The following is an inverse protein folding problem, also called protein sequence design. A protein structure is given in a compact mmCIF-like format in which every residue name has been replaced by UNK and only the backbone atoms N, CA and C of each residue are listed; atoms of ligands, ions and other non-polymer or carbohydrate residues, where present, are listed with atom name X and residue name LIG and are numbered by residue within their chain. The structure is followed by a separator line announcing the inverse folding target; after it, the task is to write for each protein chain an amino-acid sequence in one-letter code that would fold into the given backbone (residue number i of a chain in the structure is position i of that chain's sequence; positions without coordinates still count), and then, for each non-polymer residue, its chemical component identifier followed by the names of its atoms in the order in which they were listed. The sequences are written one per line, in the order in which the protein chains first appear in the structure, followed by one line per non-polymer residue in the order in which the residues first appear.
data_IF_907906796399
#
_entry.id   IF_907906796399
#
_cell.length_a   1.000
_cell.length_b   1.000
_cell.length_c   1.000
_cell.angle_alpha   90.00
_cell.angle_beta   90.00
_cell.angle_gamma   90.00
#
_symmetry.space_group_name_H-M   'P 1'
#
loop_
_entity.id
_entity.type
_entity.pdbx_description
1 polymer ?
#
# COMPACT_ATOMS: atom_id res chain seq x y z
N UNK A 1 -161.09 -18.91 -120.76
CA UNK A 1 -159.94 -19.51 -121.05
C UNK A 1 -158.78 -18.53 -121.07
N UNK A 2 -158.11 -17.70 -122.01
CA UNK A 2 -157.06 -16.63 -122.21
C UNK A 2 -157.16 -15.77 -121.36
N UNK A 3 -157.91 -14.96 -120.87
CA UNK A 3 -157.59 -13.94 -119.96
C UNK A 3 -156.78 -14.52 -118.65
N UNK A 4 -156.95 -15.52 -118.41
CA UNK A 4 -156.17 -16.24 -117.16
C UNK A 4 -155.15 -16.55 -117.62
N UNK A 5 -154.95 -17.20 -118.67
CA UNK A 5 -153.37 -17.51 -119.28
C UNK A 5 -152.87 -16.48 -119.52
N UNK A 6 -153.12 -15.14 -119.51
CA UNK A 6 -152.61 -13.99 -119.14
C UNK A 6 -152.25 -13.53 -118.07
N UNK A 7 -152.98 -13.74 -116.83
CA UNK A 7 -153.13 -13.19 -115.62
C UNK A 7 -152.09 -13.62 -114.74
N UNK A 8 -152.17 -15.83 -115.48
CA UNK A 8 -150.48 -16.19 -114.83
C UNK A 8 -149.29 -15.72 -115.16
N UNK A 9 -149.57 -15.24 -116.41
CA UNK A 9 -148.06 -14.78 -117.20
C UNK A 9 -147.40 -13.88 -116.63
N UNK A 10 -148.52 -13.00 -116.16
CA UNK A 10 -148.21 -11.57 -115.50
C UNK A 10 -147.42 -11.85 -113.66
N UNK A 11 -148.39 -12.60 -113.46
CA UNK A 11 -148.02 -13.29 -111.74
C UNK A 11 -146.62 -14.49 -112.27
N UNK A 12 -146.62 -15.10 -112.95
CA UNK A 12 -145.16 -15.77 -113.41
C UNK A 12 -143.70 -14.45 -113.43
N UNK A 13 -144.02 -13.71 -114.52
CA UNK A 13 -142.83 -12.20 -114.03
C UNK A 13 -142.93 -11.99 -113.24
N UNK A 14 -143.75 -11.14 -112.19
CA UNK A 14 -143.89 -10.65 -110.83
C UNK A 14 -142.97 -11.36 -109.74
N UNK A 15 -143.63 -13.00 -110.04
CA UNK A 15 -142.53 -13.77 -108.84
C UNK A 15 -141.44 -13.98 -109.14
N UNK A 16 -140.73 -14.05 -110.78
CA UNK A 16 -139.56 -13.88 -111.26
C UNK A 16 -138.92 -12.70 -110.80
N UNK A 17 -139.72 -11.40 -111.13
CA UNK A 17 -138.78 -10.48 -111.04
C UNK A 17 -138.87 -10.59 -109.00
N UNK A 18 -139.46 -10.97 -108.31
CA UNK A 18 -138.89 -10.84 -106.83
C UNK A 18 -138.38 -11.96 -106.88
N UNK A 19 -137.88 -12.92 -107.36
CA UNK A 19 -137.10 -14.18 -107.31
C UNK A 19 -135.50 -13.40 -107.20
N UNK A 20 -135.50 -12.65 -108.56
CA UNK A 20 -134.69 -11.86 -108.77
C UNK A 20 -133.97 -10.71 -108.18
N UNK A 21 -134.88 -10.12 -107.49
CA UNK A 21 -134.77 -9.05 -106.39
C UNK A 21 -134.13 -9.90 -105.44
N UNK A 22 -134.79 -10.48 -104.92
CA UNK A 22 -133.85 -11.46 -103.39
C UNK A 22 -132.63 -11.75 -103.86
N UNK A 23 -132.66 -12.58 -105.45
CA UNK A 23 -131.22 -13.67 -104.97
C UNK A 23 -129.62 -12.15 -105.50
N UNK A 24 -130.65 -11.20 -105.75
CA UNK A 24 -129.42 -9.91 -105.90
C UNK A 24 -129.22 -9.23 -104.31
N UNK A 25 -130.22 -9.07 -103.61
CA UNK A 25 -130.42 -8.74 -102.17
C UNK A 25 -129.64 -9.52 -101.15
N UNK A 26 -129.88 -11.34 -101.77
CA UNK A 26 -128.85 -12.38 -101.15
C UNK A 26 -127.50 -11.99 -101.30
N UNK A 27 -126.96 -11.38 -102.35
CA UNK A 27 -125.74 -12.23 -103.16
C UNK A 27 -124.98 -10.39 -102.53
N UNK A 28 -125.92 -9.12 -102.59
CA UNK A 28 -125.19 -7.74 -102.22
C UNK A 28 -125.32 -8.29 -100.38
N UNK A 29 -125.98 -9.00 -99.79
CA UNK A 29 -125.63 -8.88 -98.83
C UNK A 29 -124.63 -10.15 -98.33
N UNK A 30 -124.46 -11.13 -98.78
CA UNK A 30 -123.48 -11.85 -98.86
C UNK A 30 -121.88 -10.93 -99.34
N UNK A 31 -121.71 -10.35 -100.42
CA UNK A 31 -120.07 -9.56 -101.00
C UNK A 31 -120.46 -8.81 -99.38
N UNK A 32 -121.29 -8.07 -98.46
CA UNK A 32 -121.10 -7.20 -97.67
C UNK A 32 -120.90 -7.89 -96.08
N UNK A 33 -121.29 -9.23 -96.09
CA UNK A 33 -120.81 -10.21 -95.31
C UNK A 33 -119.26 -10.72 -95.32
N UNK A 34 -118.85 -10.70 -96.42
CA UNK A 34 -117.40 -10.91 -96.76
C UNK A 34 -116.66 -10.12 -96.68
N UNK A 35 -116.76 -8.73 -96.60
CA UNK A 35 -116.60 -7.41 -97.05
C UNK A 35 -116.22 -7.36 -95.16
N UNK A 36 -116.87 -7.36 -94.19
CA UNK A 36 -116.99 -7.17 -92.85
C UNK A 36 -116.06 -8.13 -92.28
N UNK A 37 -115.78 -9.54 -92.54
CA UNK A 37 -114.89 -10.16 -92.07
C UNK A 37 -113.60 -10.12 -92.71
N UNK A 38 -113.46 -9.18 -93.83
CA UNK A 38 -112.01 -9.00 -94.14
C UNK A 38 -111.89 -8.24 -93.63
N UNK A 39 -112.53 -7.00 -92.93
CA UNK A 39 -112.29 -5.45 -92.03
C UNK A 39 -112.37 -6.44 -90.67
N UNK A 40 -112.79 -7.49 -90.34
CA UNK A 40 -112.66 -7.56 -89.25
C UNK A 40 -111.61 -8.78 -88.53
N UNK A 41 -111.33 -9.28 -90.04
CA UNK A 41 -109.75 -9.83 -89.73
C UNK A 41 -108.43 -9.20 -90.21
N UNK A 42 -108.31 -7.84 -90.68
CA UNK A 42 -107.62 -6.67 -90.65
C UNK A 42 -107.31 -6.20 -89.74
N UNK A 43 -108.58 -5.86 -88.83
CA UNK A 43 -108.59 -5.13 -87.53
C UNK A 43 -107.62 -6.36 -86.34
N UNK A 44 -108.19 -7.52 -86.51
CA UNK A 44 -107.77 -8.34 -85.85
C UNK A 44 -105.97 -8.55 -85.60
N UNK A 45 -105.61 -8.54 -87.03
CA UNK A 45 -104.22 -8.68 -87.58
C UNK A 45 -103.58 -7.48 -87.28
N UNK A 46 -104.24 -6.25 -87.19
CA UNK A 46 -103.59 -5.01 -86.46
C UNK A 46 -103.58 -4.81 -85.01
N UNK A 47 -104.51 -5.55 -84.39
CA UNK A 47 -104.77 -5.41 -82.98
C UNK A 47 -103.80 -6.40 -82.84
N UNK A 48 -103.27 -7.87 -82.73
CA UNK A 48 -102.00 -8.63 -82.77
C UNK A 48 -101.09 -8.10 -83.12
N UNK A 49 -100.71 -6.90 -84.04
CA UNK A 49 -99.28 -6.64 -84.43
C UNK A 49 -99.03 -5.56 -83.44
N UNK A 50 -100.10 -4.50 -83.00
CA UNK A 50 -99.72 -3.48 -81.55
C UNK A 50 -99.87 -4.79 -80.81
N UNK A 51 -100.11 -5.15 -80.20
CA UNK A 51 -99.62 -6.25 -78.91
C UNK A 51 -98.83 -6.35 -79.21
N UNK A 52 -97.95 -7.22 -79.83
CA UNK A 52 -96.83 -7.70 -80.47
C UNK A 52 -95.48 -6.78 -80.59
N UNK A 53 -96.20 -5.20 -81.43
CA UNK A 53 -95.23 -4.66 -81.01
C UNK A 53 -94.84 -3.54 -79.72
N UNK A 54 -95.97 -3.74 -78.82
CA UNK A 54 -96.25 -3.71 -77.25
C UNK A 54 -95.09 -4.40 -76.76
N UNK A 55 -95.07 -5.70 -76.27
CA UNK A 55 -94.35 -6.25 -75.81
C UNK A 55 -92.85 -6.33 -76.15
N UNK A 56 -92.50 -6.04 -77.51
CA UNK A 56 -91.14 -5.95 -77.69
C UNK A 56 -90.67 -4.66 -77.22
N UNK A 57 -91.66 -3.26 -77.32
CA UNK A 57 -91.36 -2.00 -76.50
C UNK A 57 -90.93 -2.24 -75.10
N UNK A 58 -91.97 -3.06 -74.34
CA UNK A 58 -91.73 -3.78 -72.86
C UNK A 58 -90.63 -4.50 -72.96
N UNK A 59 -90.17 -5.21 -73.72
CA UNK A 59 -88.77 -5.72 -73.51
C UNK A 59 -87.94 -4.83 -73.86
N UNK A 60 -87.41 -3.93 -74.61
CA UNK A 60 -86.82 -3.41 -75.04
C UNK A 60 -86.58 -1.82 -73.54
N UNK A 61 -87.57 -1.87 -73.17
CA UNK A 61 -87.41 -0.91 -72.17
C UNK A 61 -86.88 -1.51 -70.27
N UNK A 62 -87.20 -2.47 -70.11
CA UNK A 62 -86.53 -3.44 -69.57
C UNK A 62 -84.94 -3.80 -69.53
N UNK A 63 -84.81 -4.03 -71.03
CA UNK A 63 -83.55 -4.54 -71.23
C UNK A 63 -82.57 -2.85 -70.82
N UNK A 64 -83.03 -2.30 -71.21
CA UNK A 64 -82.29 -0.53 -71.16
C UNK A 64 -82.40 -0.15 -69.29
N UNK A 65 -83.52 -0.32 -68.80
CA UNK A 65 -83.45 -0.16 -67.70
C UNK A 65 -82.60 -1.13 -66.65
N UNK A 66 -82.56 -2.42 -66.94
CA UNK A 66 -81.57 -3.43 -66.65
C UNK A 66 -80.21 -2.81 -66.90
N UNK A 67 -79.99 -2.42 -68.15
CA UNK A 67 -78.49 -1.95 -68.55
C UNK A 67 -78.09 -0.65 -67.39
N UNK A 68 -78.90 0.22 -67.13
CA UNK A 68 -78.66 1.59 -66.45
C UNK A 68 -78.55 0.96 -65.11
N UNK A 69 -79.48 -0.16 -64.77
CA UNK A 69 -78.95 -0.63 -63.00
C UNK A 69 -77.43 -1.45 -63.01
N UNK A 70 -77.10 -2.28 -64.02
CA UNK A 70 -75.90 -2.56 -64.18
C UNK A 70 -74.52 -1.46 -64.36
N UNK A 71 -75.12 -0.26 -64.57
CA UNK A 71 -74.22 1.01 -64.68
C UNK A 71 -73.91 1.41 -63.56
N UNK A 72 -75.27 1.60 -62.93
CA UNK A 72 -75.36 2.39 -61.50
C UNK A 72 -74.76 1.37 -60.59
N UNK A 73 -75.58 0.28 -60.02
CA UNK A 73 -74.10 -1.03 -59.47
C UNK A 73 -72.48 -1.05 -59.11
N UNK A 74 -72.30 -0.90 -60.90
CA UNK A 74 -70.65 -1.04 -61.01
C UNK A 74 -70.27 0.23 -60.56
N UNK A 75 -70.58 1.14 -60.56
CA UNK A 75 -70.40 2.62 -60.17
C UNK A 75 -70.56 2.89 -58.94
N UNK A 76 -71.21 2.10 -57.83
CA UNK A 76 -71.22 2.06 -56.39
C UNK A 76 -69.90 1.36 -55.71
N UNK A 77 -70.02 0.08 -56.70
CA UNK A 77 -69.08 -1.02 -56.81
C UNK A 77 -67.64 -0.30 -56.62
N UNK A 78 -67.46 0.71 -58.21
CA UNK A 78 -65.83 1.36 -57.86
C UNK A 78 -65.86 2.39 -56.80
N UNK A 79 -66.99 3.14 -56.35
CA UNK A 79 -66.65 4.01 -55.16
C UNK A 79 -66.42 3.27 -53.96
N UNK A 80 -67.21 2.62 -53.72
CA UNK A 80 -66.60 1.53 -52.50
C UNK A 80 -65.33 1.14 -52.28
N UNK A 81 -65.02 0.29 -53.53
CA UNK A 81 -63.60 0.05 -53.70
C UNK A 81 -62.10 1.23 -53.77
N UNK A 82 -62.38 2.18 -54.05
CA UNK A 82 -62.23 3.24 -54.23
C UNK A 82 -61.67 3.62 -52.42
N UNK A 83 -62.92 4.17 -51.45
CA UNK A 83 -63.21 4.37 -50.57
C UNK A 83 -62.67 3.44 -49.29
N UNK A 84 -62.54 1.94 -50.01
CA UNK A 84 -61.58 0.93 -49.27
C UNK A 84 -60.16 1.23 -49.52
N UNK A 85 -59.86 1.50 -50.49
CA UNK A 85 -58.31 1.69 -51.15
C UNK A 85 -57.62 2.95 -50.26
N UNK A 86 -58.49 4.17 -50.44
CA UNK A 86 -58.48 5.30 -49.57
C UNK A 86 -58.55 4.97 -48.14
N UNK A 87 -59.17 4.41 -47.86
CA UNK A 87 -59.09 3.73 -46.19
C UNK A 87 -57.97 2.77 -45.61
N UNK A 88 -57.93 1.94 -46.49
CA UNK A 88 -56.31 1.02 -46.55
C UNK A 88 -54.92 1.77 -46.59
N UNK A 89 -54.76 2.72 -47.17
CA UNK A 89 -53.32 3.47 -47.24
C UNK A 89 -53.33 4.80 -46.11
N UNK A 90 -54.61 5.31 -45.40
CA UNK A 90 -55.10 5.97 -44.33
C UNK A 90 -54.37 5.38 -43.18
N UNK A 91 -55.03 4.12 -42.91
CA UNK A 91 -54.19 3.14 -42.38
C UNK A 91 -53.47 2.48 -41.54
N UNK A 92 -52.48 2.44 -43.30
CA UNK A 92 -50.96 2.44 -43.00
C UNK A 92 -50.38 3.50 -42.75
N UNK A 93 -50.30 4.80 -43.01
CA UNK A 93 -49.93 5.49 -42.72
C UNK A 93 -49.99 5.91 -41.10
N UNK A 94 -51.27 5.83 -40.77
CA UNK A 94 -51.23 5.64 -39.04
C UNK A 94 -50.50 5.18 -38.52
N UNK A 95 -50.36 3.88 -38.88
CA UNK A 95 -49.29 2.08 -38.11
C UNK A 95 -48.13 2.85 -38.57
N UNK A 96 -47.62 3.67 -39.51
CA UNK A 96 -46.22 4.33 -40.12
C UNK A 96 -45.93 5.23 -38.73
N UNK A 97 -46.80 6.32 -38.88
CA UNK A 97 -46.65 7.64 -37.86
C UNK A 97 -46.66 7.01 -36.45
N UNK A 98 -47.66 5.80 -35.56
CA UNK A 98 -47.35 4.97 -34.83
C UNK A 98 -46.06 4.88 -34.09
N UNK A 99 -45.84 4.29 -35.47
CA UNK A 99 -44.17 3.33 -34.88
C UNK A 99 -43.29 4.26 -34.70
N UNK A 100 -43.41 5.30 -36.11
CA UNK A 100 -42.28 6.62 -35.85
C UNK A 100 -42.33 7.36 -34.51
N UNK A 101 -43.34 7.17 -33.98
CA UNK A 101 -43.88 8.04 -32.67
C UNK A 101 -43.43 6.80 -31.75
N UNK A 102 -43.49 5.81 -31.34
CA UNK A 102 -42.96 5.14 -30.66
C UNK A 102 -41.10 5.14 -30.90
N UNK A 103 -40.44 5.18 -31.50
CA UNK A 103 -39.22 4.72 -32.10
C UNK A 103 -38.67 6.13 -31.38
N UNK A 104 -39.44 6.87 -31.70
CA UNK A 104 -38.66 8.47 -31.39
C UNK A 104 -39.19 8.91 -29.56
N UNK A 105 -40.11 8.35 -28.90
CA UNK A 105 -40.29 7.81 -27.52
C UNK A 105 -39.51 6.90 -26.90
N UNK A 106 -39.01 5.62 -27.36
CA UNK A 106 -38.03 4.90 -27.15
C UNK A 106 -36.47 5.20 -27.25
N UNK A 107 -36.10 6.04 -28.19
CA UNK A 107 -34.98 6.41 -28.49
C UNK A 107 -34.72 7.66 -27.33
N UNK A 108 -35.85 8.76 -27.13
CA UNK A 108 -36.23 9.83 -25.84
C UNK A 108 -35.74 9.29 -24.43
N UNK A 109 -35.91 8.23 -24.26
CA UNK A 109 -36.02 7.38 -23.39
C UNK A 109 -34.69 6.71 -22.96
N UNK A 110 -33.90 6.13 -24.05
CA UNK A 110 -32.26 6.04 -24.45
C UNK A 110 -31.27 6.42 -24.04
N UNK A 111 -31.78 8.03 -24.69
CA UNK A 111 -30.79 9.07 -24.49
C UNK A 111 -30.70 9.86 -23.20
N UNK A 112 -32.04 10.09 -22.60
CA UNK A 112 -32.16 9.86 -20.92
C UNK A 112 -31.19 8.72 -20.13
N UNK A 113 -31.22 8.01 -20.33
CA UNK A 113 -30.64 6.74 -19.45
C UNK A 113 -29.09 6.86 -19.97
N UNK A 114 -28.92 6.93 -21.30
CA UNK A 114 -27.05 7.42 -21.31
C UNK A 114 -26.79 8.79 -20.91
N UNK A 115 -27.60 9.82 -20.54
CA UNK A 115 -27.35 11.12 -19.47
C UNK A 115 -27.32 11.07 -18.42
N UNK A 116 -28.18 9.87 -17.39
CA UNK A 116 -27.88 9.07 -16.49
C UNK A 116 -26.62 8.71 -16.10
N UNK A 117 -26.19 7.80 -16.81
CA UNK A 117 -24.83 6.82 -16.83
C UNK A 117 -23.71 7.97 -16.89
N UNK A 118 -23.50 8.63 -17.57
CA UNK A 118 -22.50 9.79 -18.31
C UNK A 118 -22.49 10.44 -16.68
N UNK A 119 -23.79 11.05 -16.27
CA UNK A 119 -23.33 11.89 -14.86
C UNK A 119 -22.71 11.50 -13.76
N UNK A 120 -23.22 9.90 -13.58
CA UNK A 120 -22.78 9.37 -12.73
C UNK A 120 -21.32 8.73 -13.01
N UNK A 121 -20.80 9.00 -14.18
CA UNK A 121 -19.41 8.24 -14.71
C UNK A 121 -18.49 9.44 -14.42
N UNK A 122 -18.97 10.86 -14.48
CA UNK A 122 -18.41 12.24 -14.20
C UNK A 122 -18.15 12.57 -13.03
N UNK A 123 -19.03 11.84 -12.10
CA UNK A 123 -19.36 12.32 -10.59
C UNK A 123 -18.56 11.30 -9.92
N UNK A 124 -18.02 10.02 -10.35
CA UNK A 124 -17.25 9.20 -9.93
C UNK A 124 -15.94 9.26 -10.34
N UNK A 125 -15.78 10.18 -11.64
CA UNK A 125 -14.26 10.29 -11.94
C UNK A 125 -13.80 11.79 -11.03
N UNK A 126 -14.59 12.56 -10.64
CA UNK A 126 -14.50 13.67 -9.95
C UNK A 126 -14.33 13.62 -8.59
N UNK A 127 -14.96 12.18 -8.07
CA UNK A 127 -14.65 11.67 -6.93
C UNK A 127 -13.26 11.37 -6.95
N UNK A 128 -13.06 10.28 -7.91
CA UNK A 128 -11.53 9.68 -8.03
C UNK A 128 -10.53 11.20 -8.01
N UNK A 129 -10.75 12.24 -8.43
CA UNK A 129 -9.94 13.38 -8.58
C UNK A 129 -9.92 13.72 -7.36
N UNK A 130 -10.70 14.12 -6.81
CA UNK A 130 -10.51 14.44 -5.27
C UNK A 130 -9.90 13.81 -3.87
N UNK A 131 -10.65 12.15 -4.52
CA UNK A 131 -9.58 11.47 -3.28
C UNK A 131 -7.83 11.07 -3.70
N UNK A 132 -7.34 11.22 -5.01
CA UNK A 132 -6.05 11.62 -5.76
C UNK A 132 -5.92 12.79 -5.36
N UNK A 133 -6.48 14.25 -4.93
CA UNK A 133 -5.72 15.20 -4.10
C UNK A 133 -5.39 15.15 -2.90
N UNK A 134 -6.58 14.74 -2.26
CA UNK A 134 -6.14 14.32 -0.72
C UNK A 134 -5.36 12.98 0.31
N UNK A 135 -4.91 12.10 -1.03
CA UNK A 135 -3.79 11.40 -1.00
C UNK A 135 -2.75 11.88 -1.12
N UNK A 136 -2.69 12.75 -2.19
CA UNK A 136 -1.47 13.77 -2.41
C UNK A 136 -1.08 14.72 -1.58
N UNK A 137 -1.68 15.14 -1.06
CA UNK A 137 -2.24 16.51 0.54
C UNK A 137 -1.85 15.78 1.24
N UNK A 138 -2.04 14.84 1.86
CA UNK A 138 -1.97 13.71 2.88
C UNK A 138 0.01 13.71 2.99
N UNK A 139 0.62 12.76 1.31
CA UNK A 139 1.50 12.44 1.65
C UNK A 139 2.65 13.62 1.26
N UNK A 140 2.25 14.84 0.69
CA UNK A 140 3.20 16.20 1.06
C UNK A 140 3.24 16.51 2.49
N UNK A 141 2.10 16.42 3.75
CA UNK A 141 1.94 16.70 4.90
C UNK A 141 2.82 15.38 6.15
N UNK A 142 2.74 14.15 5.20
CA UNK A 142 4.09 12.92 5.76
C UNK A 142 5.35 13.45 5.18
N UNK A 143 5.16 14.02 4.36
CA UNK A 143 6.97 14.04 3.71
C UNK A 143 7.27 15.26 4.41
N UNK A 144 6.69 16.81 4.91
CA UNK A 144 6.91 17.34 5.49
C UNK A 144 7.16 17.00 6.96
N UNK A 145 5.90 16.67 7.62
CA UNK A 145 6.54 15.81 8.95
C UNK A 145 7.82 14.79 9.05
N UNK A 146 8.19 14.24 8.32
CA UNK A 146 9.29 13.55 8.31
C UNK A 146 10.59 14.29 7.70
N UNK A 147 10.30 15.89 7.11
CA UNK A 147 11.87 16.14 6.99
C UNK A 147 11.78 17.06 8.59
N UNK A 148 10.97 17.57 9.24
CA UNK A 148 10.87 18.01 10.21
C UNK A 148 11.26 17.22 11.46
N UNK A 149 10.71 16.01 11.35
CA UNK A 149 11.64 14.92 12.24
C UNK A 149 12.88 14.80 12.21
N UNK A 150 13.16 14.83 10.60
CA UNK A 150 15.18 14.56 10.88
C UNK A 150 15.68 15.42 10.89
N UNK A 151 15.56 17.14 10.61
CA UNK A 151 15.84 18.11 11.16
C UNK A 151 15.72 17.96 12.54
N UNK A 152 14.79 17.69 13.20
CA UNK A 152 14.43 17.54 15.00
C UNK A 152 15.87 16.52 14.94
N UNK A 153 16.13 15.39 15.35
CA UNK A 153 16.97 14.17 14.86
C UNK A 153 17.84 14.77 14.82
N UNK A 154 18.55 15.40 13.73
CA UNK A 154 19.90 16.17 13.80
C UNK A 154 20.29 17.13 14.91
N UNK A 155 19.26 18.28 14.73
CA UNK A 155 19.83 18.98 16.01
C UNK A 155 19.71 18.61 17.28
N UNK A 156 18.79 17.37 18.10
CA UNK A 156 19.27 16.68 19.29
C UNK A 156 20.74 16.28 18.50
N UNK A 157 20.74 15.47 17.84
CA UNK A 157 22.48 14.95 17.23
C UNK A 157 23.65 15.88 17.77
N UNK A 158 23.31 17.07 17.34
CA UNK A 158 24.13 18.59 17.77
C UNK A 158 24.42 18.87 18.86
N UNK A 159 23.18 18.89 19.59
CA UNK A 159 22.87 19.20 21.14
C UNK A 159 23.77 18.06 22.00
N UNK A 160 23.36 16.59 21.59
CA UNK A 160 23.76 15.52 22.04
C UNK A 160 25.50 15.30 21.91
N UNK A 161 26.20 15.94 21.02
CA UNK A 161 27.94 16.23 20.87
C UNK A 161 27.91 17.18 21.35
N UNK A 162 27.55 18.28 21.46
CA UNK A 162 27.93 19.66 22.46
C UNK A 162 27.80 19.22 23.91
N UNK A 163 27.17 18.35 24.75
CA UNK A 163 26.98 18.15 25.51
C UNK A 163 27.75 17.25 26.00
N UNK A 164 28.55 16.32 25.16
CA UNK A 164 29.61 15.60 25.11
C UNK A 164 30.94 16.31 25.07
N UNK A 165 31.32 16.99 24.11
CA UNK A 165 32.46 17.90 23.86
C UNK A 165 32.81 19.06 25.20
N UNK A 166 31.40 19.16 25.60
CA UNK A 166 31.30 20.13 26.83
C UNK A 166 31.66 19.52 27.89
N UNK A 167 31.43 18.13 28.34
CA UNK A 167 31.56 17.41 29.46
C UNK A 167 33.13 16.75 29.30
N UNK A 168 33.63 16.96 27.98
CA UNK A 168 34.99 16.17 27.95
C UNK A 168 36.08 17.59 28.71
N UNK A 169 35.22 18.98 27.73
CA UNK A 169 36.07 20.03 28.19
C UNK A 169 36.67 20.74 29.15
N UNK A 170 35.03 20.32 30.08
CA UNK A 170 35.36 20.52 31.83
C UNK A 170 36.08 19.25 32.40
N UNK A 171 36.24 18.26 32.03
CA UNK A 171 37.26 16.94 32.68
C UNK A 171 38.42 17.63 32.36
N UNK A 172 38.85 17.72 30.73
CA UNK A 172 40.15 18.15 30.66
C UNK A 172 40.33 19.43 31.34
N UNK A 173 40.00 20.49 31.69
CA UNK A 173 39.98 21.84 32.75
C UNK A 173 40.25 20.95 34.48
N UNK A 174 39.69 20.06 34.47
CA UNK A 174 39.65 19.56 36.04
C UNK A 174 41.29 18.34 35.47
N UNK A 175 41.70 18.02 35.23
CA UNK A 175 42.99 17.71 34.52
C UNK A 175 44.08 18.35 35.38
N UNK A 176 43.72 19.33 33.73
CA UNK A 176 44.71 20.69 33.71
C UNK A 176 44.88 21.18 35.23
N UNK A 177 44.05 21.72 35.94
CA UNK A 177 43.94 22.01 37.49
C UNK A 177 44.11 21.07 38.12
N UNK A 178 44.46 20.05 38.14
CA UNK A 178 44.69 19.05 39.31
C UNK A 178 46.34 18.59 38.74
N UNK A 179 46.57 19.06 37.79
CA UNK A 179 48.15 19.12 37.44
C UNK A 179 48.87 20.24 37.75
N UNK A 180 47.89 21.53 37.18
CA UNK A 180 48.86 22.60 38.16
C UNK A 180 48.81 23.10 39.37
N UNK A 181 47.94 22.07 40.68
CA UNK A 181 48.08 21.83 41.75
C UNK A 181 49.01 21.14 42.34
N UNK A 182 49.36 19.79 41.71
CA UNK A 182 50.50 19.21 42.04
C UNK A 182 51.76 19.54 41.77
N UNK A 183 51.80 20.48 40.30
CA UNK A 183 53.26 20.97 40.06
C UNK A 183 53.51 22.33 40.85
N UNK A 184 52.13 22.97 41.57
CA UNK A 184 52.62 23.89 42.93
C UNK A 184 52.13 23.15 44.12
N UNK A 185 52.39 22.62 44.43
CA UNK A 185 52.58 21.77 45.45
C UNK A 185 53.74 21.10 45.16
N UNK A 186 54.73 20.31 44.80
CA UNK A 186 55.72 20.22 44.02
C UNK A 186 56.43 21.33 44.16
N UNK A 187 56.39 22.18 43.85
CA UNK A 187 57.27 23.02 43.93
C UNK A 187 57.50 23.92 45.28
N UNK A 188 56.38 23.91 46.17
CA UNK A 188 56.11 24.21 47.58
C UNK A 188 57.07 23.34 48.32
N UNK A 189 56.72 22.15 47.83
CA UNK A 189 57.86 21.07 48.59
C UNK A 189 59.03 21.21 48.31
N UNK A 190 59.81 21.35 47.16
CA UNK A 190 60.87 21.78 46.67
C UNK A 190 61.26 23.46 47.55
N UNK A 191 60.31 24.17 47.60
CA UNK A 191 60.61 25.83 48.45
C UNK A 191 60.95 25.67 49.90
N UNK A 192 59.77 24.27 50.42
CA UNK A 192 60.10 24.24 51.76
C UNK A 192 61.46 23.00 51.91
N UNK A 193 61.45 22.26 50.79
CA UNK A 193 62.94 21.70 51.07
C UNK A 193 64.53 22.27 51.33
N UNK A 194 64.22 23.33 50.03
CA UNK A 194 65.81 23.79 50.28
C UNK A 194 65.69 25.32 51.29
N UNK A 195 64.57 25.36 52.08
CA UNK A 195 64.08 26.22 53.25
C UNK A 195 65.04 25.28 54.24
N UNK A 196 64.62 23.89 54.43
CA UNK A 196 65.29 23.27 55.33
C UNK A 196 66.65 22.49 55.26
N UNK A 197 66.69 22.68 54.01
CA UNK A 197 68.11 22.40 54.22
C UNK A 197 69.38 23.61 54.29
N UNK A 198 68.86 24.93 54.11
CA UNK A 198 69.10 26.22 53.98
C UNK A 198 69.47 26.43 55.53
N UNK A 199 68.44 26.13 55.89
CA UNK A 199 68.30 25.75 57.92
C UNK A 199 69.27 25.19 58.29
N UNK A 200 69.44 24.00 57.93
CA UNK A 200 70.29 23.00 58.29
C UNK A 200 71.71 23.68 58.30
N UNK A 201 72.33 24.07 56.96
CA UNK A 201 73.72 25.00 56.58
C UNK A 201 73.76 25.71 57.63
N UNK A 202 72.62 26.66 58.03
CA UNK A 202 72.99 27.57 58.86
C UNK A 202 72.93 27.66 60.40
N UNK A 203 71.94 26.16 60.59
CA UNK A 203 72.57 25.84 61.93
C UNK A 203 73.68 24.77 62.33
N UNK A 204 74.08 24.43 61.02
CA UNK A 204 75.43 23.38 61.05
C UNK A 204 76.70 24.91 61.61
N UNK A 205 76.41 25.96 60.43
CA UNK A 205 77.49 27.34 60.36
C UNK A 205 77.13 27.72 61.78
N UNK A 206 76.46 28.08 62.36
CA UNK A 206 76.22 28.74 63.79
C UNK A 206 76.78 28.22 65.12
N UNK A 207 76.43 26.82 64.77
CA UNK A 207 76.97 25.48 65.71
C UNK A 207 78.84 25.87 65.62
N UNK A 208 79.50 26.20 64.59
CA UNK A 208 80.90 26.32 64.11
C UNK A 208 81.41 27.23 64.83
N UNK A 209 80.71 28.49 64.18
CA UNK A 209 80.44 30.00 64.77
C UNK A 209 80.76 29.75 66.40
N UNK A 210 80.18 29.43 67.34
CA UNK A 210 79.78 28.99 68.30
C UNK A 210 81.02 28.21 68.91
N UNK A 211 81.60 27.01 68.48
CA UNK A 211 82.77 26.33 68.90
C UNK A 211 84.11 27.22 68.93
N UNK A 212 84.02 28.07 67.74
CA UNK A 212 84.52 28.38 67.30
C UNK A 212 84.92 30.05 68.05
N UNK A 213 83.75 30.41 68.67
CA UNK A 213 84.04 31.54 69.90
C UNK A 213 84.03 30.99 71.15
N UNK A 214 83.62 29.83 71.56
CA UNK A 214 84.49 28.91 72.70
C UNK A 214 85.47 28.52 72.92
N UNK A 215 86.22 28.32 71.73
CA UNK A 215 87.41 27.84 71.51
C UNK A 215 88.52 29.13 71.81
N UNK A 216 88.34 30.47 71.38
CA UNK A 216 88.98 31.64 71.13
C UNK A 216 88.83 31.91 72.89
N UNK A 217 87.44 31.89 73.99
CA UNK A 217 87.37 32.14 74.85
C UNK A 217 88.49 31.66 75.70
N UNK A 218 88.67 30.06 75.39
CA UNK A 218 89.54 29.25 76.12
C UNK A 218 90.89 29.45 75.95
N UNK A 219 91.30 29.64 74.46
CA UNK A 219 92.37 29.96 74.37
C UNK A 219 93.46 31.08 74.84
N UNK A 220 92.10 32.35 74.89
CA UNK A 220 93.18 33.55 75.53
C UNK A 220 92.85 33.38 77.22
N UNK A 221 91.95 32.52 77.71
CA UNK A 221 92.11 31.99 78.99
C UNK A 221 93.11 31.11 80.05
N UNK A 222 93.55 30.67 78.57
CA UNK A 222 95.16 30.16 78.78
C UNK A 222 96.24 30.86 78.73
N UNK A 223 95.88 31.72 77.60
CA UNK A 223 97.40 32.65 77.52
C UNK A 223 97.26 33.61 78.77
N UNK A 224 95.90 33.88 79.28
CA UNK A 224 95.84 35.45 80.55
C UNK A 224 96.97 34.16 81.61
N UNK A 225 96.74 32.87 81.53
CA UNK A 225 97.00 32.44 83.09
C UNK A 225 98.38 32.03 82.25
N UNK A 226 99.05 31.68 81.28
CA UNK A 226 100.42 31.08 81.10
C UNK A 226 101.41 32.88 81.51
N UNK A 227 100.60 33.68 81.43
CA UNK A 227 101.48 34.96 81.74
C UNK A 227 101.15 35.52 82.40
N UNK A 228 100.54 35.21 83.43
CA UNK A 228 100.12 35.42 85.01
C UNK A 228 101.78 34.65 85.45
N UNK A 229 101.43 33.09 85.17
CA UNK A 229 102.09 32.41 85.95
C UNK A 229 103.51 32.93 85.76
N UNK A 230 103.95 33.52 84.47
CA UNK A 230 105.29 33.73 84.18
C UNK A 230 105.65 34.89 85.05
N UNK A 231 104.70 35.41 84.98
CA UNK A 231 105.18 36.93 85.53
C UNK A 231 105.38 36.98 86.99
N UNK A 232 104.62 35.43 87.60
CA UNK A 232 105.23 35.61 89.11
C UNK A 232 106.40 34.95 89.00
N UNK A 233 106.35 33.70 88.21
CA UNK A 233 107.87 33.23 88.20
C UNK A 233 109.31 34.49 88.44
N UNK A 234 109.22 35.34 87.38
CA UNK A 234 109.84 35.98 86.88
C UNK A 234 110.55 36.78 88.48
N UNK A 235 109.43 37.25 88.91
CA UNK A 235 109.52 37.81 90.47
C UNK A 235 110.20 37.13 91.34
N UNK A 236 109.30 35.99 91.99
CA UNK A 236 109.86 34.92 92.64
C UNK A 236 111.76 34.83 92.04
N UNK A 237 111.97 34.76 90.85
CA UNK A 237 113.24 34.67 90.40
C UNK A 237 114.64 35.79 90.43
N UNK A 238 113.57 36.73 90.63
CA UNK A 238 114.27 38.55 90.84
C UNK A 238 114.67 38.30 92.40
N UNK A 239 113.89 38.47 93.10
CA UNK A 239 113.74 38.46 94.42
C UNK A 239 114.99 37.33 95.11
N UNK A 240 114.77 36.11 94.52
CA UNK A 240 115.48 34.95 94.93
C UNK A 240 117.14 35.60 94.73
N UNK A 241 117.15 35.70 93.36
CA UNK A 241 118.92 36.20 92.67
C UNK A 241 119.05 37.70 93.27
N UNK A 242 118.53 38.82 93.84
CA UNK A 242 118.87 39.43 95.05
C UNK A 242 119.44 39.12 96.25
N UNK A 243 118.55 37.86 96.83
CA UNK A 243 118.92 37.07 98.19
C UNK A 243 120.35 36.16 97.94
N UNK A 244 120.17 35.87 96.62
CA UNK A 244 121.45 34.94 96.11
C UNK A 244 123.09 35.68 95.85
N UNK A 245 122.65 37.01 95.51
CA UNK A 245 123.49 37.71 95.30
C UNK A 245 124.12 38.06 96.48
N UNK A 246 123.69 39.00 97.83
CA UNK A 246 123.54 39.22 98.96
C UNK A 246 124.56 37.91 99.73
N UNK A 247 123.90 37.31 99.99
CA UNK A 247 124.38 35.46 100.54
C UNK A 247 125.79 35.30 99.72
N UNK A 248 126.16 35.31 98.21
CA UNK A 248 127.07 35.15 97.88
C UNK A 248 128.23 36.21 98.04
N UNK A 249 128.19 37.37 98.02
CA UNK A 249 128.51 38.49 98.64
C UNK A 249 128.73 38.17 100.04
N UNK A 250 128.12 38.49 100.98
CA UNK A 250 128.61 37.40 102.00
C UNK A 250 129.76 36.79 102.29
N UNK A 251 129.36 35.03 101.94
CA UNK A 251 130.09 34.36 101.73
C UNK A 251 131.63 34.79 101.20
N UNK A 252 131.80 35.65 100.21
CA UNK A 252 132.96 35.99 99.53
C UNK A 252 133.34 36.98 100.40
N UNK A 253 133.15 37.69 100.93
CA UNK A 253 133.46 38.81 101.70
C UNK A 253 134.16 37.90 102.93
N UNK A 254 133.35 37.21 103.65
CA UNK A 254 134.06 36.29 104.81
C UNK A 254 134.97 35.48 104.45
N UNK A 255 135.02 34.44 103.53
CA UNK A 255 136.10 33.92 102.83
C UNK A 255 136.83 34.66 102.52
N UNK A 256 137.28 35.50 102.00
CA UNK A 256 138.27 36.86 101.30
C UNK A 256 138.76 37.64 102.82
N UNK A 257 138.45 37.77 104.23
CA UNK A 257 138.88 37.80 105.19
C UNK A 257 139.21 36.60 105.74
N UNK A 258 138.91 35.47 106.03
CA UNK A 258 139.64 34.17 106.32
C UNK A 258 140.73 34.02 105.97
N UNK A 259 141.28 34.86 105.17
CA UNK A 259 142.31 34.50 104.35
C UNK A 259 142.97 33.49 103.32
N UNK A 260 141.63 33.34 102.47
CA UNK A 260 141.76 32.17 101.39
C UNK A 260 142.25 33.00 100.36
N UNK A 261 142.40 32.63 99.02
CA UNK A 261 142.84 33.02 97.91
C UNK A 261 141.88 32.86 97.11
N UNK A 262 141.83 33.80 95.75
CA UNK A 262 140.60 34.32 95.38
C UNK A 262 139.65 33.17 94.47
N UNK A 263 141.25 32.72 94.31
CA UNK A 263 141.06 31.54 92.63
C UNK A 263 140.23 30.18 93.29
N UNK A 264 140.24 30.02 94.15
CA UNK A 264 139.87 28.77 94.75
C UNK A 264 138.59 28.52 95.05
N UNK A 265 137.16 29.78 95.36
CA UNK A 265 136.24 29.99 95.46
C UNK A 265 135.01 29.47 94.51
N UNK A 266 135.72 29.81 93.37
CA UNK A 266 134.69 29.79 91.90
C UNK A 266 134.80 28.42 92.05
N UNK A 267 135.89 27.51 92.01
CA UNK A 267 135.23 26.15 91.45
C UNK A 267 134.45 25.17 92.19
N UNK A 268 133.74 25.27 92.90
CA UNK A 268 133.16 24.58 93.80
C UNK A 268 131.32 24.44 93.06
N UNK A 269 131.18 25.71 92.53
CA UNK A 269 129.82 26.21 92.26
C UNK A 269 129.14 25.48 90.94
N UNK A 270 129.39 24.27 90.08
CA UNK A 270 128.61 24.09 89.45
C UNK A 270 128.54 22.30 87.99
N UNK A 271 127.54 21.61 88.38
CA UNK A 271 127.25 19.99 88.01
C UNK A 271 125.71 19.82 87.39
N UNK A 272 125.83 18.27 86.55
CA UNK A 272 124.58 18.69 85.45
C UNK A 272 123.87 16.95 84.92
N UNK A 273 122.83 17.13 84.38
CA UNK A 273 121.84 15.44 83.48
C UNK A 273 120.72 15.69 82.56
N UNK A 274 120.08 14.67 82.11
CA UNK A 274 118.86 14.62 81.07
C UNK A 274 117.90 12.97 80.85
N UNK A 275 117.42 12.06 80.12
CA UNK A 275 116.23 11.97 78.92
C UNK A 275 115.24 11.01 78.68
N UNK A 276 114.12 11.55 77.59
CA UNK A 276 113.20 10.11 77.00
C UNK A 276 111.85 9.83 76.91
N UNK A 277 111.11 8.82 75.72
CA UNK A 277 109.54 8.89 74.72
C UNK A 277 108.96 7.54 74.55
N UNK A 278 107.95 7.13 73.40
CA UNK A 278 107.12 7.03 72.21
C UNK A 278 106.13 5.97 72.12
N UNK A 279 104.81 6.12 71.11
CA UNK A 279 103.63 5.46 70.70
C UNK A 279 103.51 4.69 69.00
N UNK A 280 101.47 4.70 68.37
CA UNK A 280 100.89 3.30 67.36
C UNK A 280 99.65 3.39 66.84
N UNK A 281 99.49 2.36 65.78
CA UNK A 281 98.85 1.83 65.11
C UNK A 281 96.79 1.04 64.65
N UNK A 282 95.91 0.94 63.56
CA UNK A 282 94.61 0.16 63.32
C UNK A 282 94.27 -0.25 61.93
N UNK A 283 92.50 -1.45 61.99
CA UNK A 283 92.02 -2.10 60.59
C UNK A 283 90.62 -1.71 59.73
N UNK A 284 89.76 -2.89 59.19
CA UNK A 284 88.52 -2.84 58.43
C UNK A 284 87.47 -3.89 57.89
N UNK A 285 86.98 -4.59 56.14
CA UNK A 285 85.37 -4.88 56.44
C UNK A 285 84.76 -5.49 54.70
N UNK A 286 83.74 -6.39 54.48
CA UNK A 286 83.38 -6.91 53.24
C UNK A 286 81.25 -7.57 53.09
N UNK A 287 81.11 -8.07 51.60
CA UNK A 287 79.54 -8.52 51.18
C UNK A 287 78.88 -9.15 50.11
N UNK A 288 77.69 -9.87 49.88
CA UNK A 288 77.18 -10.19 48.58
C UNK A 288 75.35 -10.90 48.25
N UNK A 289 74.49 -11.21 46.87
CA UNK A 289 73.59 -12.04 46.66
C UNK A 289 72.57 -12.31 45.17
N UNK A 290 71.59 -13.31 44.99
CA UNK A 290 70.87 -13.69 43.87
C UNK A 290 69.24 -14.98 43.22
N UNK A 291 68.58 -14.49 42.46
CA UNK A 291 67.28 -15.82 41.89
C UNK A 291 66.77 -15.31 40.54
N UNK A 292 65.77 -16.37 39.36
CA UNK A 292 64.57 -17.15 39.73
C UNK A 292 63.67 -18.34 38.59
N UNK A 293 62.40 -18.15 37.86
CA UNK A 293 62.00 -19.15 36.72
C UNK A 293 60.14 -19.38 36.11
N UNK A 294 59.94 -20.65 35.52
CA UNK A 294 58.29 -20.43 34.56
C UNK A 294 57.74 -21.68 34.09
N UNK A 295 56.69 -22.58 33.39
CA UNK A 295 55.77 -22.13 31.93
C UNK A 295 54.12 -22.55 31.60
N UNK A 296 53.91 -23.82 31.24
CA UNK A 296 52.47 -23.36 29.94
C UNK A 296 51.59 -24.49 29.63
N UNK A 297 50.25 -24.96 28.17
CA UNK A 297 48.95 -25.61 28.11
C UNK A 297 48.16 -26.91 26.96
N UNK A 298 47.31 -26.74 26.56
CA UNK A 298 46.81 -27.62 25.16
C UNK A 298 45.04 -27.75 24.66
N UNK A 299 44.61 -28.39 23.49
CA UNK A 299 43.24 -28.13 22.53
C UNK A 299 42.92 -29.58 21.69
N UNK A 300 41.88 -29.40 21.11
CA UNK A 300 40.79 -30.59 19.96
C UNK A 300 39.78 -30.72 19.12
N UNK A 301 39.44 -31.10 17.69
CA UNK A 301 38.50 -31.61 17.08
C UNK A 301 37.88 -32.54 16.32
N UNK A 302 36.83 -32.80 15.60
CA UNK A 302 36.61 -34.53 14.70
C UNK A 302 35.10 -33.62 13.80
N UNK A 303 34.42 -34.07 13.05
CA UNK A 303 33.88 -35.80 12.91
C UNK A 303 33.40 -36.19 11.32
N UNK A 304 32.51 -36.47 10.57
CA UNK A 304 32.17 -37.72 9.44
C UNK A 304 30.14 -38.03 9.07
N UNK A 305 30.12 -38.50 8.36
CA UNK A 305 28.67 -38.83 8.02
C UNK A 305 28.56 -40.53 7.01
N UNK A 306 27.53 -40.85 7.13
CA UNK A 306 26.75 -42.20 7.27
C UNK A 306 25.52 -42.45 6.34
N UNK A 307 25.16 -42.97 4.90
CA UNK A 307 24.24 -43.70 4.54
C UNK A 307 22.63 -43.96 3.96
N UNK A 308 22.20 -44.11 3.04
CA UNK A 308 20.78 -43.79 2.79
C UNK A 308 19.73 -44.92 3.42
N UNK A 309 18.30 -44.75 3.56
CA UNK A 309 17.31 -45.77 3.55
C UNK A 309 16.00 -45.24 2.99
N UNK A 310 15.40 -46.01 2.31
CA UNK A 310 14.11 -45.42 1.71
C UNK A 310 12.79 -44.66 2.57
N UNK A 311 13.05 -43.69 2.64
CA UNK A 311 12.34 -42.96 3.99
C UNK A 311 11.21 -42.74 3.36
N UNK A 312 10.00 -43.34 3.26
CA UNK A 312 8.78 -42.60 2.68
C UNK A 312 8.46 -41.32 3.58
N UNK A 313 8.05 -39.97 3.27
CA UNK A 313 7.51 -39.17 3.88
C UNK A 313 6.27 -39.15 3.46
N UNK A 314 5.65 -39.49 4.74
CA UNK A 314 3.81 -38.61 5.06
C UNK A 314 3.90 -37.92 5.72
N UNK A 315 2.65 -36.51 4.33
CA UNK A 315 2.63 -35.61 4.19
C UNK A 315 0.80 -36.04 4.88
N UNK A 316 0.09 -34.72 5.14
CA UNK A 316 -1.12 -34.60 5.36
C UNK A 316 -1.89 -33.94 4.01
N UNK A 317 -2.64 -34.25 3.51
CA UNK A 317 -3.67 -33.67 2.54
C UNK A 317 -4.57 -32.69 2.98
N UNK A 318 -4.10 -32.08 4.11
CA UNK A 318 -5.10 -30.92 4.61
C UNK A 318 -3.81 -29.88 4.17
N UNK A 319 -2.59 -29.96 3.77
CA UNK A 319 -1.31 -29.25 3.22
C UNK A 319 -0.95 -29.63 1.53
N UNK A 320 -1.32 -30.43 1.38
CA UNK A 320 -0.94 -31.60 0.06
C UNK A 320 -2.05 -31.94 -1.17
N UNK A 321 -1.91 -31.48 -2.28
CA UNK A 321 -3.30 -32.02 -3.46
C UNK A 321 -2.26 -33.21 -3.63
N UNK A 322 -3.05 -34.16 -3.99
CA UNK A 322 -3.24 -34.82 -5.50
C UNK A 322 -2.94 -34.47 -6.53
N UNK A 323 -3.19 -33.17 -6.94
CA UNK A 323 -2.90 -32.50 -8.33
C UNK A 323 -1.48 -32.01 -8.15
N UNK A 324 -1.22 -31.54 -7.24
CA UNK A 324 0.34 -31.50 -7.05
C UNK A 324 1.10 -32.55 -7.30
N UNK A 325 1.22 -33.44 -6.53
CA UNK A 325 1.73 -34.83 -6.90
C UNK A 325 2.08 -35.31 -8.37
N UNK A 326 0.72 -34.41 -8.82
CA UNK A 326 0.64 -35.49 -10.54
C UNK A 326 1.31 -34.18 -11.33
N UNK A 327 1.19 -32.97 -11.12
CA UNK A 327 1.98 -31.83 -11.47
C UNK A 327 3.72 -32.41 -11.61
N UNK A 328 4.42 -32.41 -10.17
CA UNK A 328 5.46 -32.76 -10.23
C UNK A 328 5.69 -33.90 -10.30
N UNK A 329 5.10 -35.13 -10.93
CA UNK A 329 5.23 -36.59 -11.16
C UNK A 329 5.83 -37.36 -10.05
N UNK A 330 5.17 -37.31 -9.01
CA UNK A 330 5.63 -37.77 -7.68
C UNK A 330 4.90 -38.98 -7.21
N UNK A 331 5.56 -40.32 -7.34
CA UNK A 331 4.80 -40.97 -6.81
C UNK A 331 4.78 -41.10 -4.95
N UNK A 332 3.18 -41.31 -5.06
CA UNK A 332 2.53 -41.42 -4.00
C UNK A 332 1.57 -42.61 -3.83
N UNK A 333 1.05 -43.50 -2.43
CA UNK A 333 0.80 -44.50 -2.07
C UNK A 333 -0.56 -43.26 -1.26
N UNK A 334 -1.83 -44.37 -1.27
CA UNK A 334 -2.44 -43.30 0.07
C UNK A 334 -2.12 -44.43 1.66
N UNK A 335 -2.15 -43.74 2.54
CA UNK A 335 -2.24 -44.29 3.59
C UNK A 335 -3.16 -45.30 4.22
N UNK A 336 -3.08 -45.79 5.32
CA UNK A 336 -4.69 -46.29 5.29
C UNK A 336 -5.23 -45.50 6.46
N UNK A 337 -4.61 -44.37 6.75
CA UNK A 337 -5.68 -43.02 6.99
C UNK A 337 -5.70 -42.26 6.13
N UNK A 338 -7.24 -41.64 5.45
CA UNK A 338 -7.44 -41.19 4.02
C UNK A 338 -6.97 -40.07 4.26
N UNK A 339 -6.31 -39.16 5.43
CA UNK A 339 -6.42 -37.94 5.68
C UNK A 339 -4.70 -38.07 5.26
N UNK A 340 -3.78 -39.05 4.80
CA UNK A 340 -2.38 -38.94 4.83
C UNK A 340 -2.07 -39.47 3.33
N UNK A 341 -1.13 -39.14 2.74
CA UNK A 341 -0.65 -39.83 2.11
C UNK A 341 1.08 -40.00 2.20
N UNK A 342 1.49 -41.45 1.51
CA UNK A 342 2.31 -41.44 2.04
C UNK A 342 3.51 -41.27 0.34
N UNK A 343 4.71 -40.58 -0.03
CA UNK A 343 5.28 -40.13 -0.89
C UNK A 343 6.50 -41.60 -0.64
N UNK A 344 7.01 -41.98 -1.60
CA UNK A 344 7.91 -42.93 -2.03
C UNK A 344 9.54 -42.38 -2.15
N UNK A 345 9.85 -41.46 -1.69
CA UNK A 345 11.22 -40.82 -2.06
C UNK A 345 11.18 -39.85 -0.53
N UNK A 346 12.19 -39.57 0.17
CA UNK A 346 12.67 -39.24 1.12
C UNK A 346 12.51 -37.07 0.34
N UNK A 347 11.22 -36.61 1.23
CA UNK A 347 11.13 -34.96 0.58
C UNK A 347 11.84 -34.14 1.24
N UNK A 348 12.92 -32.99 0.52
CA UNK A 348 13.76 -32.20 1.74
C UNK A 348 12.79 -31.13 1.83
N UNK A 349 12.51 -30.19 2.96
CA UNK A 349 11.48 -29.30 3.43
C UNK A 349 11.56 -28.03 2.50
N UNK A 350 12.68 -27.85 1.12
CA UNK A 350 12.05 -26.84 0.83
C UNK A 350 11.32 -27.52 -0.82
N UNK A 351 11.37 -28.60 -0.66
CA UNK A 351 10.42 -29.11 -1.86
C UNK A 351 8.78 -29.25 -1.45
N UNK A 352 8.72 -29.73 0.43
CA UNK A 352 7.50 -29.88 0.76
C UNK A 352 6.95 -28.05 1.34
N UNK A 353 7.74 -27.21 1.54
CA UNK A 353 7.32 -25.76 0.94
C UNK A 353 6.33 -25.55 -0.69
N UNK A 354 6.93 -25.95 -1.39
CA UNK A 354 7.03 -25.60 -2.71
C UNK A 354 5.99 -26.79 -2.98
N UNK A 355 5.88 -27.65 -2.43
CA UNK A 355 3.95 -28.47 -2.97
C UNK A 355 3.24 -27.86 -2.03
N UNK A 356 3.29 -27.59 -0.72
CA UNK A 356 2.42 -26.70 0.09
C UNK A 356 2.03 -24.79 -1.00
N UNK A 357 2.97 -24.59 -0.81
CA UNK A 357 2.63 -23.59 -1.72
C UNK A 357 2.22 -23.72 -2.93
N UNK A 358 2.37 -24.60 -4.06
CA UNK A 358 1.15 -25.27 -5.36
C UNK A 358 0.22 -25.64 -4.86
N UNK A 359 -0.21 -25.69 -3.83
CA UNK A 359 -1.14 -26.68 -3.36
C UNK A 359 -2.44 -25.75 -2.37
N UNK A 360 -1.59 -24.79 -2.02
CA UNK A 360 -2.30 -23.01 -1.64
C UNK A 360 -2.94 -22.55 -3.07
N UNK A 361 -2.09 -22.46 -4.11
CA UNK A 361 -2.35 -21.93 -5.42
C UNK A 361 -3.05 -22.69 -6.21
N UNK A 362 -3.52 -23.57 -6.13
CA UNK A 362 -4.74 -24.50 -6.84
C UNK A 362 -6.15 -24.24 -5.98
N UNK A 363 -5.60 -24.50 -4.23
CA UNK A 363 -7.38 -24.15 -3.37
C UNK A 363 -7.51 -22.73 -3.69
N UNK A 364 -6.58 -21.38 -4.00
CA UNK A 364 -7.07 -20.15 -4.27
C UNK A 364 -7.50 -19.92 -5.58
N UNK A 365 -6.88 -21.00 -6.15
CA UNK A 365 -7.68 -20.70 -7.18
C UNK A 365 -8.81 -20.97 -7.93
N UNK A 366 -9.51 -21.94 -7.41
CA UNK A 366 -10.49 -22.57 -6.88
C UNK A 366 -11.39 -22.00 -5.95
N UNK A 367 -11.05 -21.01 -5.05
CA UNK A 367 -11.81 -20.59 -3.94
C UNK A 367 -12.25 -18.91 -4.74
N UNK A 368 -11.34 -18.69 -5.71
CA UNK A 368 -11.51 -17.55 -6.60
C UNK A 368 -12.54 -17.53 -7.40
N UNK A 369 -12.86 -19.09 -8.12
CA UNK A 369 -13.33 -19.23 -9.16
C UNK A 369 -15.08 -19.61 -8.42
N UNK A 370 -14.99 -19.88 -7.33
CA UNK A 370 -16.28 -20.18 -6.64
C UNK A 370 -16.95 -19.03 -5.94
N UNK A 371 -15.88 -17.78 -5.47
CA UNK A 371 -16.42 -16.95 -4.51
C UNK A 371 -17.15 -15.72 -5.77
N UNK A 372 -17.01 -16.01 -6.97
CA UNK A 372 -17.28 -14.92 -8.03
C UNK A 372 -18.71 -14.93 -8.11
N UNK A 373 -19.38 -15.93 -7.89
CA UNK A 373 -20.86 -16.18 -8.05
C UNK A 373 -21.96 -15.67 -6.91
N UNK A 374 -21.51 -16.01 -5.96
CA UNK A 374 -22.59 -15.95 -4.70
C UNK A 374 -22.49 -14.79 -3.78
N UNK A 375 -22.11 -13.26 -4.73
CA UNK A 375 -21.54 -11.83 -4.35
C UNK A 375 -22.79 -10.95 -4.63
N UNK A 376 -23.91 -10.88 -4.79
CA UNK A 376 -24.97 -10.07 -5.19
C UNK A 376 -25.77 -10.24 -4.49
N UNK A 377 -26.53 -8.91 -3.88
CA UNK A 377 -27.95 -9.20 -3.46
C UNK A 377 -28.42 -9.96 -1.49
N UNK A 378 -27.69 -9.01 -0.73
CA UNK A 378 -28.41 -8.76 0.16
C UNK A 378 -28.20 -7.27 0.73
N UNK A 379 -28.79 -6.34 0.46
CA UNK A 379 -28.75 -4.96 1.30
C UNK A 379 -30.04 -4.50 1.48
N UNK A 380 -30.58 -4.47 2.86
CA UNK A 380 -31.58 -3.28 3.19
C UNK A 380 -33.08 -3.37 2.26
N UNK A 381 -34.20 -4.09 3.04
CA UNK A 381 -35.26 -3.74 2.86
C UNK A 381 -35.81 -2.29 3.50
N UNK A 382 -36.72 -1.72 3.32
CA UNK A 382 -37.52 -0.38 3.51
C UNK A 382 -38.62 -0.58 3.46
N UNK A 383 -39.62 -0.19 4.54
CA UNK A 383 -40.94 -0.68 4.66
C UNK A 383 -41.50 -0.18 3.27
N UNK A 384 -42.50 -1.19 2.86
CA UNK A 384 -43.74 -1.06 2.34
C UNK A 384 -44.22 -2.37 2.29
N UNK A 385 -46.19 -1.89 2.19
CA UNK A 385 -46.95 -2.74 2.74
C UNK A 385 -47.35 -3.81 1.73
N UNK A 386 -47.60 -5.20 2.17
CA UNK A 386 -48.52 -6.27 0.71
C UNK A 386 -49.49 -6.12 0.81
N UNK A 387 -50.05 -5.11 0.11
CA UNK A 387 -51.75 -5.34 -0.73
C UNK A 387 -52.12 -6.68 -1.11
N UNK A 388 -52.26 -7.71 -0.23
CA UNK A 388 -52.76 -8.84 -0.83
C UNK A 388 -54.41 -8.49 -1.78
N UNK A 389 -53.45 -9.13 -3.20
CA UNK A 389 -54.93 -8.97 -4.30
C UNK A 389 -54.89 -10.82 -4.16
N UNK A 390 -55.49 -11.40 -3.86
CA UNK A 390 -55.99 -13.07 -3.45
C UNK A 390 -55.99 -13.54 -5.29
N UNK A 391 -55.38 -14.21 -5.84
CA UNK A 391 -56.19 -15.04 -6.34
C UNK A 391 -57.12 -15.23 -7.25
N UNK A 392 -57.02 -15.35 -8.99
CA UNK A 392 -58.10 -16.30 -9.49
C UNK A 392 -56.89 -17.20 -10.22
N UNK A 393 -57.32 -18.32 -9.69
CA UNK A 393 -56.32 -19.64 -10.26
C UNK A 393 -56.66 -20.68 -11.72
N UNK A 394 -56.26 -20.44 -12.89
CA UNK A 394 -56.67 -21.34 -13.75
C UNK A 394 -56.30 -20.91 -14.95
N UNK A 395 -56.21 -20.93 -16.08
CA UNK A 395 -55.23 -21.74 -16.49
C UNK A 395 -53.58 -21.77 -17.07
N UNK A 396 -52.86 -22.57 -16.77
CA UNK A 396 -51.66 -22.00 -17.51
C UNK A 396 -52.30 -23.66 -18.45
N UNK A 397 -52.10 -22.89 -19.84
CA UNK A 397 -52.13 -23.40 -20.94
C UNK A 397 -51.26 -22.76 -22.31
N UNK A 398 -49.89 -23.05 -22.09
CA UNK A 398 -49.00 -22.86 -23.44
C UNK A 398 -49.12 -23.56 -24.24
N UNK A 399 -50.29 -23.73 -25.46
CA UNK A 399 -50.45 -24.12 -26.52
C UNK A 399 -48.89 -23.71 -27.32
N UNK A 400 -48.06 -25.05 -27.53
CA UNK A 400 -47.21 -24.47 -28.27
C UNK A 400 -46.94 -23.99 -29.71
N UNK A 401 -46.16 -23.66 -30.44
CA UNK A 401 -46.58 -23.39 -31.45
C UNK A 401 -47.27 -24.39 -32.57
N UNK A 402 -48.03 -24.05 -33.79
CA UNK A 402 -48.94 -25.27 -34.54
C UNK A 402 -47.60 -25.84 -35.66
N UNK A 403 -47.90 -27.29 -35.29
CA UNK A 403 -46.86 -28.04 -36.25
C UNK A 403 -47.81 -27.78 -37.66
N UNK A 404 -48.60 -26.88 -38.25
CA UNK A 404 -48.81 -26.80 -39.37
C UNK A 404 -48.22 -25.88 -40.06
N UNK A 405 -47.18 -24.80 -39.56
CA UNK A 405 -46.40 -24.53 -40.27
C UNK A 405 -45.36 -25.26 -40.82
N UNK A 406 -44.91 -26.18 -40.13
CA UNK A 406 -43.94 -27.19 -40.66
C UNK A 406 -44.48 -28.62 -41.95
N UNK A 407 -46.10 -28.47 -41.62
CA UNK A 407 -45.97 -28.70 -43.10
C UNK A 407 -46.23 -28.18 -43.99
N UNK A 408 -46.71 -27.01 -44.00
CA UNK A 408 -46.02 -26.02 -45.01
C UNK A 408 -45.06 -25.96 -46.05
N UNK A 409 -44.41 -26.14 -45.53
CA UNK A 409 -42.44 -25.84 -45.39
C UNK A 409 -42.53 -27.40 -46.42
N UNK A 410 -43.31 -28.13 -46.19
CA UNK A 410 -42.62 -29.67 -46.36
C UNK A 410 -43.72 -30.09 -47.70
N UNK A 411 -44.15 -29.19 -48.19
CA UNK A 411 -45.02 -29.51 -49.48
C UNK A 411 -46.00 -30.41 -49.64
N UNK A 412 -46.85 -30.78 -48.55
CA UNK A 412 -48.32 -31.12 -48.61
C UNK A 412 -49.65 -30.68 -48.21
N UNK A 413 -49.94 -30.42 -50.02
CA UNK A 413 -51.02 -30.12 -50.19
C UNK A 413 -52.45 -30.77 -49.31
N UNK A 414 -52.99 -30.62 -48.56
CA UNK A 414 -54.38 -30.98 -48.20
C UNK A 414 -55.52 -31.11 -49.34
N UNK A 415 -55.99 -32.35 -49.46
CA UNK A 415 -57.56 -32.84 -50.20
C UNK A 415 -58.68 -32.10 -49.92
#
# INVERSE_FOLDING_TARGET
MRKRESEMAVEKRITKEIEYKRLKEDEDAAEAAEEKRRLEKEFREDAEHRYTQRQLEDIKKRESEMAVEKRITKEIEYRRLKEEEDAADAADERRRLEREFRDEAELRYAQRQLDIIRKRDAEAENEKRMLRELEFKRLKEEEHAAEEARKAAEEKRRRDKEYRDEMELRQAHQQLEGIKKREAEADMEKRIKKELELKRLKEEEEALEEKRRREREAHEAVEKYKKAEADRIAREKEEKEKMDKEYRRRLHDDLLKSGLDEHAIEAILSNKKVQQHAPPVAPHPPISPHAPAGPPILALPAPEHPVERPTYTRMARRYLSIETLRTFQIEYEYDNDPDFILIKRWVPEWEQDQFWQHTKFIREKRTKTLMVEEKKHHHSDPDFEWVRKKHSSKHDRKRSKSPALLMYLAGARPS
#
